data_IF_253442479204
#
_entry.id   IF_253442479204
#
_cell.length_a   1.000
_cell.length_b   1.000
_cell.length_c   1.000
_cell.angle_alpha   90.00
_cell.angle_beta   90.00
_cell.angle_gamma   90.00
#
_symmetry.space_group_name_H-M   'P 1'
#
loop_
_entity.id
_entity.type
_entity.pdbx_description
1 polymer ?
#
# COMPACT_ATOMS: atom_id res chain seq x y z
N UNK A 1 8.92 45.53 16.75
CA UNK A 1 9.76 44.79 16.09
C UNK A 1 9.04 44.04 14.89
N UNK A 2 9.56 44.40 13.44
CA UNK A 2 9.08 43.96 12.43
C UNK A 2 9.63 42.66 12.26
N UNK A 3 8.27 41.71 11.96
CA UNK A 3 8.49 39.82 11.79
C UNK A 3 9.17 40.13 10.70
N UNK A 4 10.02 40.10 10.10
CA UNK A 4 10.05 39.18 8.65
C UNK A 4 10.15 37.65 8.19
N UNK A 5 8.89 37.48 7.70
CA UNK A 5 8.15 36.22 7.54
C UNK A 5 9.32 35.94 5.91
N UNK A 6 10.46 35.68 6.24
CA UNK A 6 11.47 34.72 5.28
C UNK A 6 10.46 33.18 4.47
N UNK A 7 9.23 33.51 3.78
CA UNK A 7 9.31 32.38 3.22
C UNK A 7 9.80 32.19 2.06
N UNK A 8 10.94 31.28 2.10
CA UNK A 8 11.54 30.50 1.11
C UNK A 8 10.35 29.58 0.03
N UNK A 9 9.64 29.79 -0.76
CA UNK A 9 8.70 29.11 -0.94
C UNK A 9 9.56 28.65 -2.43
N UNK A 10 10.42 27.52 -2.01
CA UNK A 10 11.23 26.94 -3.11
C UNK A 10 10.44 26.40 -3.94
N UNK A 11 9.81 26.62 -5.14
CA UNK A 11 9.13 26.12 -6.54
C UNK A 11 10.46 25.67 -7.07
N UNK A 12 10.07 23.99 -6.93
CA UNK A 12 10.84 23.52 -8.04
C UNK A 12 10.20 23.64 -9.37
N UNK A 13 10.57 24.90 -9.76
CA UNK A 13 10.12 24.67 -11.61
C UNK A 13 10.81 24.38 -11.61
N UNK A 14 10.81 22.96 -12.18
CA UNK A 14 11.44 21.98 -12.89
C UNK A 14 10.83 22.56 -14.81
N UNK A 15 12.19 24.04 -14.83
CA UNK A 15 12.05 24.13 -16.01
C UNK A 15 12.54 22.36 -17.16
N UNK A 16 11.92 21.62 -17.25
CA UNK A 16 11.80 20.30 -18.53
C UNK A 16 11.81 21.42 -19.96
N UNK A 17 12.89 21.68 -20.70
CA UNK A 17 12.95 22.10 -21.86
C UNK A 17 12.70 20.86 -22.87
N UNK A 18 11.41 20.36 -22.53
CA UNK A 18 10.92 19.21 -23.47
C UNK A 18 9.18 18.96 -23.24
N UNK A 19 8.50 18.92 -24.13
CA UNK A 19 7.34 19.10 -24.31
C UNK A 19 6.17 20.20 -23.94
N UNK A 20 6.59 20.68 -24.63
CA UNK A 20 5.55 21.75 -25.46
C UNK A 20 4.41 20.81 -26.32
N UNK A 21 3.62 20.34 -25.48
CA UNK A 21 2.36 19.64 -26.22
C UNK A 21 1.12 20.77 -25.43
N UNK A 22 0.25 21.28 -26.08
CA UNK A 22 -0.89 22.20 -25.94
C UNK A 22 -1.78 20.88 -25.16
N UNK A 23 -2.74 21.61 -23.78
CA UNK A 23 -3.75 21.07 -23.41
C UNK A 23 -4.49 20.08 -24.59
N UNK A 24 -4.90 20.85 -25.99
CA UNK A 24 -5.78 20.17 -26.67
C UNK A 24 -4.86 19.15 -26.99
N UNK A 25 -3.67 18.88 -27.07
CA UNK A 25 -2.81 17.93 -27.97
C UNK A 25 -2.77 16.25 -26.89
N UNK A 26 -2.84 17.23 -25.43
CA UNK A 26 -3.33 15.81 -24.09
C UNK A 26 -4.74 15.24 -24.54
N UNK A 27 -5.50 16.11 -25.04
CA UNK A 27 -7.17 15.76 -24.82
C UNK A 27 -7.49 14.74 -26.22
N UNK A 28 -6.24 14.89 -27.58
CA UNK A 28 -6.44 14.09 -28.64
C UNK A 28 -6.25 12.91 -28.10
N UNK A 29 -4.85 13.07 -27.70
CA UNK A 29 -3.89 11.41 -27.79
C UNK A 29 -5.04 10.86 -26.77
N UNK A 30 -5.41 11.78 -25.38
CA UNK A 30 -6.53 10.48 -24.49
C UNK A 30 -8.01 9.55 -25.52
N UNK A 31 -8.26 10.99 -26.24
CA UNK A 31 -9.32 10.23 -26.98
C UNK A 31 -9.29 9.26 -27.94
N UNK A 32 -7.85 9.63 -28.57
CA UNK A 32 -7.56 8.50 -29.19
C UNK A 32 -6.85 6.78 -28.15
N UNK A 33 -6.51 6.99 -27.74
CA UNK A 33 -6.46 6.23 -26.29
C UNK A 33 -7.53 5.34 -25.87
N UNK A 34 -8.66 5.94 -25.65
CA UNK A 34 -9.92 5.83 -25.24
C UNK A 34 -10.79 4.69 -25.93
N UNK A 35 -10.49 5.66 -27.66
CA UNK A 35 -11.11 4.68 -28.40
C UNK A 35 -10.71 3.16 -28.90
N UNK A 36 -9.33 3.28 -28.97
CA UNK A 36 -8.43 1.87 -28.71
C UNK A 36 -8.76 1.15 -27.75
N UNK A 37 -9.03 1.59 -26.33
CA UNK A 37 -9.19 1.14 -25.52
C UNK A 37 -10.43 0.11 -25.56
N UNK A 38 -11.88 1.31 -25.97
CA UNK A 38 -12.84 0.50 -26.27
C UNK A 38 -13.04 -0.48 -27.84
N UNK A 39 -12.36 -0.25 -28.31
CA UNK A 39 -12.25 -1.63 -30.01
C UNK A 39 -11.55 -3.14 -28.88
N UNK A 40 -10.45 -2.93 -28.27
CA UNK A 40 -9.63 -3.66 -27.59
C UNK A 40 -11.14 -4.63 -26.24
N UNK A 41 -12.02 -4.14 -26.14
CA UNK A 41 -13.01 -4.41 -24.91
C UNK A 41 -14.10 -5.10 -25.62
N UNK A 42 -14.36 -4.74 -26.79
CA UNK A 42 -15.22 -5.06 -27.85
C UNK A 42 -14.74 -6.49 -28.71
N UNK A 43 -13.28 -6.68 -28.88
CA UNK A 43 -12.60 -7.65 -29.17
C UNK A 43 -12.74 -9.03 -28.32
N UNK A 44 -12.41 -8.25 -26.87
CA UNK A 44 -12.29 -9.29 -26.13
C UNK A 44 -13.60 -9.87 -25.43
N UNK A 45 -14.99 -9.24 -25.88
CA UNK A 45 -16.39 -9.28 -25.56
C UNK A 45 -16.71 -10.57 -26.28
N UNK A 46 -16.42 -10.40 -27.60
CA UNK A 46 -16.14 -11.02 -28.82
C UNK A 46 -15.99 -12.50 -28.18
N UNK A 47 -14.25 -12.59 -28.06
CA UNK A 47 -13.88 -13.83 -27.72
C UNK A 47 -14.15 -14.61 -26.26
N UNK A 48 -14.88 -13.90 -25.92
CA UNK A 48 -15.42 -14.47 -24.58
C UNK A 48 -16.85 -15.11 -25.17
N UNK A 49 -17.57 -14.21 -25.66
CA UNK A 49 -18.87 -14.62 -26.35
C UNK A 49 -18.32 -16.03 -27.18
N UNK A 50 -17.46 -16.25 -28.11
CA UNK A 50 -17.00 -17.66 -28.76
C UNK A 50 -16.43 -18.70 -27.80
N UNK A 51 -16.14 -18.15 -26.87
CA UNK A 51 -15.81 -19.33 -25.80
C UNK A 51 -16.70 -20.31 -25.25
N UNK A 52 -17.27 -19.03 -24.78
CA UNK A 52 -18.99 -19.46 -24.23
C UNK A 52 -19.69 -20.29 -25.26
N UNK A 53 -19.44 -20.07 -25.86
CA UNK A 53 -20.48 -20.76 -27.00
C UNK A 53 -19.49 -21.98 -27.31
N UNK A 54 -18.52 -22.39 -27.50
CA UNK A 54 -17.72 -23.74 -27.38
C UNK A 54 -17.59 -24.32 -26.25
N UNK A 55 -17.86 -23.83 -25.11
CA UNK A 55 -17.94 -24.70 -23.95
C UNK A 55 -19.85 -25.25 -23.82
N UNK A 56 -20.35 -24.46 -24.14
CA UNK A 56 -21.68 -24.98 -24.35
C UNK A 56 -21.91 -26.64 -25.37
N UNK A 57 -20.94 -26.41 -25.95
CA UNK A 57 -20.71 -27.41 -27.41
C UNK A 57 -20.36 -28.97 -26.32
N UNK A 58 -19.76 -28.60 -25.17
CA UNK A 58 -19.07 -29.46 -24.20
C UNK A 58 -20.63 -30.18 -23.52
N UNK A 59 -20.98 -31.56 -23.96
CA UNK A 59 -21.88 -31.60 -22.37
C UNK A 59 -21.30 -32.18 -20.95
N UNK A 60 -21.63 -31.94 -19.83
CA UNK A 60 -21.18 -32.66 -18.94
C UNK A 60 -21.47 -34.15 -18.58
N UNK A 61 -20.35 -34.63 -18.53
CA UNK A 61 -20.37 -36.29 -18.01
C UNK A 61 -21.65 -35.82 -16.82
N UNK A 62 -22.73 -37.22 -16.64
CA UNK A 62 -23.69 -37.55 -15.44
C UNK A 62 -22.79 -38.00 -14.26
N UNK A 63 -23.55 -37.56 -13.15
CA UNK A 63 -23.18 -37.97 -12.23
C UNK A 63 -23.11 -39.35 -11.85
N UNK A 64 -22.65 -40.25 -11.36
CA UNK A 64 -22.68 -41.33 -10.67
C UNK A 64 -22.27 -41.54 -9.24
N UNK A 65 -22.98 -42.20 -8.22
CA UNK A 65 -22.58 -42.15 -6.72
C UNK A 65 -21.30 -43.06 -6.12
N UNK A 66 -21.07 -42.91 -5.11
CA UNK A 66 -20.06 -43.50 -4.61
C UNK A 66 -20.14 -45.17 -4.18
N UNK A 67 -18.83 -45.66 -4.06
CA UNK A 67 -18.31 -47.08 -3.76
C UNK A 67 -16.95 -47.23 -3.81
N UNK A 68 -16.22 -47.63 -2.81
CA UNK A 68 -15.02 -48.22 -2.65
C UNK A 68 -14.41 -48.50 -3.71
N UNK A 69 -12.83 -48.54 -3.49
CA UNK A 69 -11.44 -48.63 -4.25
C UNK A 69 -11.56 -50.49 -4.59
N UNK A 70 -11.34 -50.60 -5.90
CA UNK A 70 -10.54 -51.98 -6.55
C UNK A 70 -9.55 -51.58 -7.54
N UNK A 71 -8.12 -52.08 -7.21
CA UNK A 71 -7.70 -52.13 -8.19
C UNK A 71 -7.81 -53.04 -9.35
N UNK A 72 -7.75 -52.72 -10.02
CA UNK A 72 -7.56 -53.38 -11.75
C UNK A 72 -6.70 -52.90 -12.77
N UNK A 73 -5.63 -53.48 -12.70
CA UNK A 73 -4.76 -53.20 -13.85
C UNK A 73 -5.04 -52.12 -15.32
N UNK A 74 -4.10 -51.46 -15.57
CA UNK A 74 -3.81 -50.42 -16.71
C UNK A 74 -4.49 -50.89 -18.33
N UNK A 75 -4.78 -50.08 -19.28
CA UNK A 75 -4.19 -50.15 -20.31
C UNK A 75 -3.48 -49.17 -20.59
N UNK A 76 -2.14 -49.75 -21.09
CA UNK A 76 -1.26 -48.88 -21.45
C UNK A 76 -1.61 -48.21 -23.13
N UNK A 77 -2.36 -46.95 -23.09
CA UNK A 77 -2.27 -45.98 -24.26
C UNK A 77 -1.76 -44.97 -23.84
N UNK A 78 -0.75 -43.98 -23.87
CA UNK A 78 -0.91 -42.81 -23.95
C UNK A 78 -0.10 -41.70 -23.03
N UNK A 79 1.27 -42.22 -22.46
CA UNK A 79 2.33 -41.53 -21.41
C UNK A 79 3.01 -40.34 -23.00
N UNK A 80 3.72 -40.72 -24.09
CA UNK A 80 4.46 -40.21 -25.00
C UNK A 80 3.62 -38.86 -25.41
N UNK A 81 1.94 -38.79 -25.93
CA UNK A 81 2.11 -38.03 -26.07
C UNK A 81 0.69 -36.99 -25.09
N UNK A 82 0.81 -37.50 -23.70
CA UNK A 82 0.65 -36.76 -22.52
C UNK A 82 2.13 -35.49 -22.36
N UNK A 83 3.14 -36.50 -22.42
CA UNK A 83 4.82 -36.01 -22.08
C UNK A 83 4.47 -34.67 -24.01
N UNK A 84 4.38 -34.89 -24.53
CA UNK A 84 4.73 -34.03 -25.83
C UNK A 84 3.56 -32.54 -25.69
N UNK A 85 2.40 -33.42 -25.71
CA UNK A 85 1.39 -31.95 -25.37
C UNK A 85 1.30 -31.01 -24.01
N UNK A 86 1.94 -31.98 -23.06
CA UNK A 86 2.53 -30.92 -21.61
C UNK A 86 4.01 -29.92 -22.09
N UNK A 87 4.81 -30.62 -23.23
CA UNK A 87 5.89 -30.14 -23.60
C UNK A 87 5.52 -28.63 -24.71
N UNK A 88 4.63 -28.91 -25.48
CA UNK A 88 3.73 -27.89 -26.05
C UNK A 88 3.00 -26.84 -25.36
N UNK A 89 2.60 -27.47 -24.30
CA UNK A 89 1.94 -26.42 -23.26
C UNK A 89 2.92 -25.72 -22.05
N UNK A 90 3.78 -26.01 -21.97
CA UNK A 90 4.91 -25.26 -21.23
C UNK A 90 5.39 -24.46 -21.99
N UNK A 91 5.82 -24.65 -23.82
CA UNK A 91 6.38 -23.70 -24.76
C UNK A 91 5.60 -22.74 -25.19
N UNK A 92 4.41 -22.74 -25.31
CA UNK A 92 3.27 -21.96 -25.43
C UNK A 92 2.71 -21.45 -24.29
N UNK A 93 3.44 -21.79 -23.10
CA UNK A 93 2.85 -20.76 -21.73
C UNK A 93 3.93 -19.98 -20.97
N UNK A 94 5.38 -20.27 -21.17
CA UNK A 94 6.62 -20.00 -20.60
C UNK A 94 7.02 -18.96 -21.89
N UNK A 95 7.08 -17.67 -21.14
CA UNK A 95 7.49 -16.66 -21.95
C UNK A 95 8.85 -17.23 -22.55
N UNK A 96 8.71 -16.59 -24.02
CA UNK A 96 10.31 -16.93 -24.89
C UNK A 96 11.33 -16.13 -24.24
N UNK A 97 12.57 -16.62 -24.41
CA UNK A 97 13.91 -15.75 -23.54
C UNK A 97 13.84 -14.68 -24.74
N UNK A 98 13.93 -13.76 -24.35
CA UNK A 98 14.00 -11.93 -25.27
C UNK A 98 12.78 -11.31 -25.74
N UNK A 99 11.81 -11.68 -25.49
CA UNK A 99 10.41 -11.02 -25.68
C UNK A 99 10.29 -9.92 -24.16
N UNK A 100 9.75 -8.96 -24.26
CA UNK A 100 9.88 -7.69 -23.25
C UNK A 100 8.59 -8.24 -22.66
N UNK A 101 9.21 -8.40 -21.28
CA UNK A 101 7.49 -8.97 -20.94
C UNK A 101 7.25 -7.50 -20.72
N UNK A 102 5.49 -7.99 -21.36
CA UNK A 102 4.90 -6.61 -21.43
C UNK A 102 3.67 -7.04 -20.17
N UNK A 103 4.08 -5.90 -19.15
CA UNK A 103 3.33 -5.53 -18.16
C UNK A 103 2.56 -4.93 -19.08
N UNK A 104 1.18 -5.25 -18.24
CA UNK A 104 -0.20 -5.47 -19.13
C UNK A 104 -0.64 -3.91 -19.30
N UNK A 105 0.19 -3.24 -18.49
CA UNK A 105 -0.40 -1.47 -19.01
C UNK A 105 0.72 -0.80 -18.38
N UNK A 106 2.38 -1.12 -18.94
CA UNK A 106 3.42 -0.05 -19.23
C UNK A 106 2.96 1.00 -20.58
N UNK A 107 2.96 2.37 -20.31
CA UNK A 107 3.03 3.34 -21.37
C UNK A 107 3.99 4.10 -21.57
N UNK A 108 4.57 4.08 -23.22
CA UNK A 108 5.97 4.07 -23.21
C UNK A 108 5.91 6.11 -23.68
N UNK A 109 5.93 7.08 -22.83
CA UNK A 109 5.72 8.19 -23.19
C UNK A 109 7.45 9.11 -23.68
N UNK A 110 7.83 8.96 -24.51
CA UNK A 110 9.09 9.19 -25.54
C UNK A 110 10.12 8.33 -24.33
N UNK A 111 11.17 9.14 -24.07
CA UNK A 111 12.50 8.16 -24.04
C UNK A 111 11.84 7.35 -22.61
N UNK A 112 10.73 7.58 -21.62
CA UNK A 112 10.32 6.91 -20.24
C UNK A 112 9.29 6.15 -20.30
N UNK A 113 9.61 4.52 -19.82
CA UNK A 113 8.49 3.78 -19.85
C UNK A 113 7.66 3.95 -18.10
N UNK A 114 6.51 4.68 -18.25
CA UNK A 114 5.39 4.49 -17.23
C UNK A 114 4.78 3.37 -17.31
N UNK A 115 5.57 3.03 -15.83
CA UNK A 115 4.60 1.41 -15.75
C UNK A 115 3.17 1.68 -14.69
N UNK A 116 2.54 0.77 -14.92
CA UNK A 116 1.38 0.92 -14.06
C UNK A 116 1.53 1.13 -12.71
N UNK A 117 0.79 2.39 -11.87
CA UNK A 117 0.59 1.77 -10.79
C UNK A 117 -0.62 1.19 -10.00
N UNK A 118 0.23 -0.06 -9.42
CA UNK A 118 -0.29 -0.63 -8.95
C UNK A 118 -1.72 -0.20 -8.10
N UNK A 119 -2.83 -0.84 -8.24
CA UNK A 119 -4.15 -0.23 -7.25
C UNK A 119 -4.69 -1.49 -6.62
N UNK A 120 -4.78 -1.40 -5.56
CA UNK A 120 -5.21 -2.21 -4.15
C UNK A 120 -6.66 -1.47 -3.86
N UNK A 121 -7.25 -2.33 -3.53
CA UNK A 121 -8.41 -2.18 -2.22
C UNK A 121 -8.65 -3.34 -1.55
N UNK A 122 -8.42 -3.02 -0.12
CA UNK A 122 -8.54 -3.60 1.30
C UNK A 122 -9.46 -3.19 2.19
N UNK A 123 -10.15 -4.34 2.45
CA UNK A 123 -10.97 -4.15 2.89
C UNK A 123 -11.09 -5.35 5.11
N UNK A 124 -10.65 -4.74 6.22
CA UNK A 124 -10.85 -5.22 7.37
C UNK A 124 -12.04 -5.13 8.07
N UNK A 125 -12.90 -6.24 8.00
CA UNK A 125 -14.40 -6.39 8.70
C UNK A 125 -14.15 -7.27 10.03
N UNK A 126 -14.09 -7.49 11.38
CA UNK A 126 -14.56 -8.10 12.44
C UNK A 126 -16.04 -8.19 13.17
N UNK A 127 -16.03 -9.46 13.44
CA UNK A 127 -17.02 -9.88 14.07
C UNK A 127 -16.91 -10.37 15.62
N UNK A 128 -17.32 -9.70 16.67
CA UNK A 128 -17.42 -10.14 17.65
C UNK A 128 -17.87 -9.71 19.09
N UNK A 129 -17.85 -10.56 20.30
CA UNK A 129 -18.95 -10.53 21.57
C UNK A 129 -18.23 -10.19 22.71
N UNK A 130 -18.29 -9.15 23.66
CA UNK A 130 -17.59 -8.91 24.77
C UNK A 130 -18.50 -8.62 26.28
N UNK A 131 -18.40 -9.02 27.24
CA UNK A 131 -18.78 -9.09 28.64
C UNK A 131 -18.51 -7.56 28.82
N UNK A 132 -17.86 -6.49 28.50
CA UNK A 132 -17.96 -5.27 28.62
C UNK A 132 -19.13 -4.36 27.67
N UNK A 133 -19.46 -3.31 27.66
CA UNK A 133 -19.50 -2.44 26.72
C UNK A 133 -18.59 -1.29 25.91
N UNK A 134 -19.51 -0.90 24.70
CA UNK A 134 -18.76 -0.70 23.90
C UNK A 134 -17.50 0.94 24.04
N UNK A 135 -17.83 1.67 25.16
CA UNK A 135 -17.50 3.06 25.81
C UNK A 135 -15.71 2.31 26.25
N UNK A 136 -16.18 1.20 27.43
CA UNK A 136 -14.69 0.81 28.01
C UNK A 136 -14.08 0.09 27.18
N UNK A 137 -14.38 -0.61 25.65
CA UNK A 137 -13.79 -1.74 25.19
C UNK A 137 -12.72 -0.66 24.24
N UNK A 138 -12.68 0.33 23.98
CA UNK A 138 -12.58 1.37 23.35
C UNK A 138 -10.85 1.79 23.88
N UNK A 139 -10.40 1.70 25.36
CA UNK A 139 -9.86 1.62 25.88
C UNK A 139 -8.83 0.41 25.85
N UNK A 140 -9.37 -0.68 25.46
CA UNK A 140 -9.20 -1.63 26.24
C UNK A 140 -8.33 -2.27 24.54
N UNK A 141 -8.88 -1.95 23.50
CA UNK A 141 -8.48 -1.80 22.08
C UNK A 141 -7.97 -0.19 21.33
N UNK A 142 -6.89 -0.14 21.68
CA UNK A 142 -6.55 1.27 21.75
C UNK A 142 -6.08 1.56 20.52
N UNK A 143 -5.99 0.36 19.80
CA UNK A 143 -5.91 1.05 18.06
C UNK A 143 -7.08 1.82 16.93
N UNK A 144 -6.27 2.36 16.02
CA UNK A 144 -7.57 3.12 15.81
C UNK A 144 -8.16 2.25 14.68
N UNK A 145 -7.77 1.28 14.14
CA UNK A 145 -8.23 0.14 13.38
C UNK A 145 -8.45 -1.11 14.06
N UNK A 146 -8.71 -1.09 16.18
CA UNK A 146 -8.91 -2.38 16.57
C UNK A 146 -10.29 -2.67 16.17
N UNK A 147 -10.67 -3.43 16.67
CA UNK A 147 -12.19 -4.19 16.70
C UNK A 147 -12.97 -3.21 18.14
N UNK A 148 -13.12 -2.00 17.86
CA UNK A 148 -13.64 -1.65 19.34
C UNK A 148 -14.97 -1.12 19.86
N UNK A 149 -15.67 -2.22 19.39
CA UNK A 149 -17.15 -2.45 19.61
C UNK A 149 -17.63 -3.80 19.55
N UNK A 150 -18.88 -4.10 19.65
CA UNK A 150 -19.25 -5.34 19.92
C UNK A 150 -19.70 -5.57 18.69
N UNK A 151 -20.64 -6.82 17.98
CA UNK A 151 -21.31 -7.31 16.24
C UNK A 151 -20.10 -7.28 15.37
N UNK A 152 -20.59 -6.33 14.50
CA UNK A 152 -19.78 -6.72 13.34
C UNK A 152 -19.01 -4.78 13.45
N UNK A 153 -17.76 -4.79 13.20
CA UNK A 153 -17.04 -3.77 12.99
C UNK A 153 -16.24 -3.56 11.87
N UNK A 154 -16.28 -2.67 11.03
CA UNK A 154 -15.70 -2.24 9.83
C UNK A 154 -14.04 -1.71 10.48
N UNK A 155 -12.78 -2.09 10.28
CA UNK A 155 -11.96 -1.58 11.16
C UNK A 155 -11.73 -0.30 10.10
N UNK A 156 -11.07 -0.75 8.96
CA UNK A 156 -11.05 -0.16 7.68
C UNK A 156 -11.16 -0.37 6.53
N UNK A 157 -11.31 0.26 5.66
CA UNK A 157 -11.25 0.56 3.94
C UNK A 157 -9.75 0.88 3.46
N UNK A 158 -8.96 -0.04 3.20
CA UNK A 158 -7.91 1.12 2.44
C UNK A 158 -7.93 1.20 0.90
N UNK A 159 -7.64 2.12 0.03
CA UNK A 159 -7.43 2.19 -1.15
C UNK A 159 -5.99 2.37 -1.21
N UNK A 160 -5.40 2.02 -1.63
CA UNK A 160 -3.69 1.79 -1.68
C UNK A 160 -3.09 2.03 -3.51
N UNK A 161 -2.27 3.06 -3.80
CA UNK A 161 -1.73 3.16 -5.12
C UNK A 161 -0.16 2.75 -5.12
N UNK A 162 0.26 2.26 -5.00
CA UNK A 162 2.03 1.87 -5.73
C UNK A 162 2.79 1.62 -6.80
N UNK A 163 4.02 1.98 -7.23
CA UNK A 163 5.05 2.05 -8.05
C UNK A 163 5.96 2.82 -8.31
N UNK A 164 6.87 2.32 -9.63
CA UNK A 164 7.55 3.20 -9.99
C UNK A 164 6.84 4.08 -10.67
N UNK A 165 7.06 5.66 -10.60
CA UNK A 165 6.76 6.17 -11.44
C UNK A 165 7.82 6.34 -12.48
N UNK A 166 9.42 6.04 -11.73
CA UNK A 166 10.25 6.61 -12.95
C UNK A 166 11.41 5.56 -12.73
N UNK A 167 12.34 5.51 -13.59
CA UNK A 167 13.79 4.74 -13.26
C UNK A 167 14.27 4.66 -11.37
N UNK A 168 14.38 5.99 -11.18
CA UNK A 168 14.72 6.45 -10.03
C UNK A 168 14.11 5.87 -8.94
N UNK A 169 12.63 6.32 -9.04
CA UNK A 169 11.60 6.33 -7.97
C UNK A 169 10.53 5.60 -7.89
N UNK A 170 10.07 5.09 -6.86
CA UNK A 170 8.78 4.62 -6.44
C UNK A 170 7.89 5.53 -5.96
N UNK A 171 6.89 5.31 -6.09
CA UNK A 171 5.72 5.91 -4.92
C UNK A 171 4.77 5.30 -4.51
N UNK A 172 4.42 5.58 -3.32
CA UNK A 172 2.82 5.47 -2.60
C UNK A 172 2.43 5.80 -2.02
N UNK A 173 0.91 5.89 -1.93
CA UNK A 173 -0.18 6.13 -1.09
C UNK A 173 -1.07 5.34 -1.11
N UNK A 174 -1.78 5.72 0.90
CA UNK A 174 -3.18 4.76 1.13
C UNK A 174 -3.74 5.90 1.41
N UNK A 175 -4.95 5.63 1.39
CA UNK A 175 -6.08 6.54 1.57
C UNK A 175 -6.93 5.39 2.56
N UNK A 176 -7.21 5.65 3.59
CA UNK A 176 -8.08 4.94 4.66
C UNK A 176 -9.57 5.45 4.92
N UNK A 177 -10.38 4.10 4.96
CA UNK A 177 -11.89 5.00 5.19
C UNK A 177 -12.09 4.16 6.70
N UNK A 178 -12.67 4.71 7.73
CA UNK A 178 -12.81 3.77 8.96
C UNK A 178 -14.35 4.50 9.46
N UNK A 179 -15.37 3.89 9.98
CA UNK A 179 -16.11 4.51 10.79
C UNK A 179 -15.98 4.64 12.47
N UNK A 180 -16.27 5.72 13.07
CA UNK A 180 -15.99 5.67 14.69
C UNK A 180 -16.87 4.45 15.11
N UNK A 181 -16.53 4.01 16.38
CA UNK A 181 -17.69 2.82 16.61
C UNK A 181 -18.34 3.12 17.67
N UNK A 182 -18.53 4.21 18.18
CA UNK A 182 -19.27 5.23 19.15
C UNK A 182 -20.36 6.20 18.50
N UNK A 183 -19.53 7.18 17.92
CA UNK A 183 -20.93 8.33 17.44
C UNK A 183 -21.06 7.85 15.82
N UNK A 184 -20.15 6.70 15.13
CA UNK A 184 -20.85 6.37 13.94
C UNK A 184 -20.64 6.86 12.87
N UNK A 185 -19.83 8.01 12.90
CA UNK A 185 -19.14 8.93 11.74
C UNK A 185 -18.20 8.31 11.03
N UNK A 186 -18.00 8.73 9.57
CA UNK A 186 -17.61 8.45 8.95
C UNK A 186 -16.28 9.18 8.86
N UNK A 187 -14.82 8.63 8.29
CA UNK A 187 -13.66 9.25 8.94
C UNK A 187 -12.97 8.72 7.24
N UNK A 188 -12.25 9.82 6.51
CA UNK A 188 -11.55 9.20 5.34
C UNK A 188 -9.99 10.32 5.50
N UNK A 189 -8.76 9.42 5.81
CA UNK A 189 -7.69 9.81 6.34
C UNK A 189 -6.34 9.07 5.09
N UNK A 190 -5.88 10.45 4.66
CA UNK A 190 -4.40 9.88 4.19
C UNK A 190 -3.61 9.23 5.16
N UNK A 191 -3.31 8.08 5.17
CA UNK A 191 -2.73 7.27 6.12
C UNK A 191 -0.83 7.18 5.80
N UNK A 192 -0.46 7.17 4.44
CA UNK A 192 0.58 7.55 3.87
C UNK A 192 0.95 7.96 2.62
N UNK A 193 1.73 8.46 2.28
CA UNK A 193 1.75 9.19 1.33
C UNK A 193 3.99 9.62 1.05
N UNK A 194 4.43 8.93 0.21
CA UNK A 194 6.14 8.81 -0.03
C UNK A 194 6.41 8.16 -1.04
N UNK A 195 7.15 8.73 -1.35
CA UNK A 195 8.14 8.00 -2.46
C UNK A 195 9.58 7.77 -1.85
N UNK A 196 9.76 6.65 -2.63
CA UNK A 196 12.03 5.66 -2.38
C UNK A 196 12.66 5.98 -3.81
N UNK A 197 13.75 6.76 -3.81
CA UNK A 197 15.00 6.25 -4.58
C UNK A 197 15.45 4.73 -4.75
N UNK A 198 15.64 4.09 -6.31
CA UNK A 198 15.76 2.94 -5.86
C UNK A 198 17.32 2.52 -6.87
N UNK A 199 17.88 3.38 -7.09
CA UNK A 199 19.40 3.71 -7.15
C UNK A 199 20.15 4.58 -7.12
N UNK A 200 20.37 5.07 -5.46
CA UNK A 200 21.35 6.01 -5.32
C UNK A 200 22.53 5.00 -5.24
N UNK A 201 24.10 5.50 -5.09
CA UNK A 201 25.26 5.19 -4.87
C UNK A 201 25.44 4.67 -3.52
N UNK A 202 26.81 3.53 -3.30
CA UNK A 202 26.98 3.22 -2.19
C UNK A 202 25.98 2.41 -1.32
N UNK A 203 24.53 1.83 -2.14
CA UNK A 203 23.46 1.09 -1.04
C UNK A 203 22.88 2.22 -0.76
N UNK A 204 23.05 3.20 -0.80
CA UNK A 204 21.97 4.68 -0.44
C UNK A 204 20.54 4.58 -0.44
N UNK A 205 19.54 4.69 -0.13
CA UNK A 205 18.39 5.10 -0.34
C UNK A 205 17.36 6.24 0.55
N UNK A 206 16.77 7.28 -0.04
CA UNK A 206 16.10 7.85 0.30
C UNK A 206 14.64 7.74 -0.01
N UNK A 207 14.01 7.69 1.69
CA UNK A 207 12.26 7.65 1.24
C UNK A 207 12.11 9.04 1.99
N UNK A 208 10.94 9.99 1.05
CA UNK A 208 10.19 10.95 1.49
C UNK A 208 9.16 10.93 1.68
N UNK A 209 8.25 11.76 2.26
CA UNK A 209 6.96 12.41 1.98
C UNK A 209 6.64 11.92 3.70
N UNK A 210 5.16 11.44 3.92
CA UNK A 210 3.64 11.39 4.97
C UNK A 210 4.24 9.64 4.97
N UNK A 211 4.48 9.56 6.19
CA UNK A 211 4.39 7.80 6.11
C UNK A 211 5.32 7.47 7.65
N UNK A 212 4.66 5.97 8.12
CA UNK A 212 4.81 5.42 9.50
C UNK A 212 6.77 5.35 9.52
N UNK A 213 6.77 6.22 11.16
CA UNK A 213 8.39 6.29 11.73
C UNK A 213 8.72 4.57 11.50
N UNK A 214 9.85 4.17 11.33
CA UNK A 214 10.27 2.76 10.77
C UNK A 214 10.69 2.26 12.16
N UNK A 215 10.49 2.36 13.41
CA UNK A 215 10.84 2.35 14.52
C UNK A 215 10.10 1.23 15.26
N UNK A 216 11.04 0.15 15.59
CA UNK A 216 10.57 -1.34 15.75
C UNK A 216 9.84 -1.92 14.65
N UNK A 217 9.00 -3.64 15.01
CA UNK A 217 8.70 -4.08 13.67
C UNK A 217 7.49 -3.81 13.45
N UNK A 218 6.51 -3.65 14.16
CA UNK A 218 5.39 -2.99 14.21
C UNK A 218 4.52 -2.14 14.15
N UNK A 219 5.05 -0.95 14.08
CA UNK A 219 4.82 0.52 13.58
C UNK A 219 4.98 0.74 12.19
N UNK A 220 5.46 0.43 11.27
CA UNK A 220 5.66 0.49 10.15
C UNK A 220 4.96 -0.76 9.23
N UNK A 221 4.13 -0.82 9.69
CA UNK A 221 2.75 -1.93 9.42
C UNK A 221 1.52 -1.45 9.08
N UNK A 222 1.20 -2.16 8.09
CA UNK A 222 -0.88 -1.67 8.22
C UNK A 222 -1.54 -2.86 8.59
N UNK A 223 -2.85 -2.60 9.52
CA UNK A 223 -3.40 -3.81 10.27
C UNK A 223 -3.52 -5.30 9.05
N UNK A 224 -3.53 -5.23 7.77
CA UNK A 224 -3.67 -6.44 7.47
C UNK A 224 -2.39 -6.92 7.37
N UNK A 225 -1.47 -6.43 7.85
CA UNK A 225 0.41 -7.60 7.60
C UNK A 225 0.26 -8.17 9.15
N UNK A 226 -0.53 -7.54 10.44
CA UNK A 226 -0.15 -7.85 11.68
C UNK A 226 -0.27 -9.60 11.92
N UNK A 227 0.04 -10.15 13.04
CA UNK A 227 -0.24 -11.11 12.85
C UNK A 227 -1.11 -11.55 14.27
N UNK A 228 -1.97 -10.74 14.45
CA UNK A 228 -3.24 -10.43 15.63
C UNK A 228 -3.98 -9.59 15.22
N UNK A 229 -5.24 -9.45 15.63
CA UNK A 229 -6.84 -9.04 15.16
C UNK A 229 -6.43 -6.93 15.79
N UNK A 230 -5.31 -6.85 16.92
CA UNK A 230 -5.75 -5.45 17.58
C UNK A 230 -3.77 -5.33 17.69
N UNK A 231 -3.72 -4.01 17.72
CA UNK A 231 -2.52 -3.53 17.81
C UNK A 231 -1.66 -3.43 18.96
N UNK A 232 -1.17 -3.94 19.49
CA UNK A 232 0.06 -4.24 20.40
C UNK A 232 -0.55 -3.26 21.60
N UNK A 233 -0.57 -2.99 22.70
CA UNK A 233 -0.95 -2.03 23.77
C UNK A 233 0.25 -1.24 23.52
N UNK A 234 1.38 -1.60 24.01
CA UNK A 234 2.73 -0.72 23.65
C UNK A 234 3.11 0.43 22.74
N UNK A 235 2.42 0.21 21.62
CA UNK A 235 2.27 0.49 20.42
C UNK A 235 1.11 1.52 20.65
N UNK A 236 0.23 1.11 21.38
CA UNK A 236 -1.10 1.96 21.15
C UNK A 236 -0.97 3.22 22.09
N UNK A 237 -0.27 3.10 23.43
CA UNK A 237 0.38 3.41 24.63
C UNK A 237 1.35 4.78 23.85
N UNK A 238 2.41 4.27 23.38
CA UNK A 238 3.27 5.10 23.27
C UNK A 238 3.28 6.23 21.48
N UNK A 239 2.52 5.54 20.85
CA UNK A 239 2.45 5.88 19.32
C UNK A 239 1.09 6.08 19.18
N UNK A 240 -0.04 6.35 19.97
CA UNK A 240 -1.33 6.27 19.75
C UNK A 240 -1.98 5.27 18.82
N UNK A 241 -3.43 5.79 18.57
CA UNK A 241 -4.24 4.75 18.20
C UNK A 241 -3.60 4.26 16.66
N UNK A 242 -3.09 5.73 15.80
CA UNK A 242 -2.76 5.39 14.86
C UNK A 242 -1.46 4.96 13.77
N UNK A 243 -0.68 5.13 15.38
CA UNK A 243 1.15 4.57 15.14
C UNK A 243 1.71 6.19 14.93
N UNK A 244 2.68 6.26 15.04
CA UNK A 244 3.71 6.71 14.72
C UNK A 244 3.83 7.14 12.97
N UNK A 245 3.70 8.18 13.14
CA UNK A 245 3.42 8.32 11.47
C UNK A 245 3.72 10.17 11.34
N UNK A 246 3.89 10.67 10.32
CA UNK A 246 4.47 11.85 9.63
C UNK A 246 5.12 11.96 8.38
N UNK A 247 4.94 13.86 8.11
CA UNK A 247 6.06 14.58 7.22
C UNK A 247 7.48 13.99 7.27
N UNK A 248 8.17 13.86 6.66
CA UNK A 248 9.61 13.92 6.91
C UNK A 248 10.71 12.81 5.84
N UNK A 249 11.67 12.60 6.18
CA UNK A 249 12.66 11.68 5.11
C UNK A 249 13.45 10.84 5.94
N UNK A 250 13.76 9.80 5.57
CA UNK A 250 14.63 8.93 5.85
C UNK A 250 15.95 7.89 4.69
N UNK A 251 16.67 8.22 5.35
CA UNK A 251 18.12 8.02 4.74
C UNK A 251 18.39 6.04 4.81
N UNK A 252 18.50 5.31 3.97
CA UNK A 252 18.65 3.79 4.46
C UNK A 252 20.39 3.79 3.50
N UNK A 253 21.03 3.07 4.34
CA UNK A 253 23.01 2.97 4.04
C UNK A 253 22.32 1.36 4.33
N UNK A 254 22.12 0.14 3.09
CA UNK A 254 23.22 -1.28 2.95
C UNK A 254 24.04 -1.13 3.26
N UNK A 255 25.10 -1.87 4.03
CA UNK A 255 26.66 -1.90 4.40
C UNK A 255 27.12 -2.74 3.87
N UNK A 256 28.23 -2.40 3.11
CA UNK A 256 29.06 -3.26 2.33
C UNK A 256 29.77 -4.54 2.99
N UNK A 257 29.11 -5.08 4.01
CA UNK A 257 29.27 -6.03 5.53
C UNK A 257 28.92 -7.71 4.53
N UNK A 258 29.99 -8.58 5.47
CA UNK A 258 29.50 -9.99 4.50
C UNK A 258 28.22 -10.38 5.48
N UNK A 259 27.44 -9.60 5.86
CA UNK A 259 25.90 -10.15 6.14
C UNK A 259 25.26 -8.89 5.99
N UNK A 260 23.70 -9.46 6.16
CA UNK A 260 23.02 -8.35 5.98
C UNK A 260 22.95 -7.17 7.22
N UNK A 261 22.98 -7.00 6.65
CA UNK A 261 23.28 -4.82 7.67
C UNK A 261 22.62 -3.61 7.15
N UNK A 262 22.14 -3.23 7.82
CA UNK A 262 20.94 -2.11 7.15
C UNK A 262 20.93 -0.97 7.87
N UNK A 263 21.04 0.32 7.99
CA UNK A 263 21.49 1.22 9.02
C UNK A 263 19.98 2.55 8.33
N UNK A 264 19.26 2.71 9.34
CA UNK A 264 18.20 4.05 8.85
C UNK A 264 18.54 5.22 10.03
N UNK A 265 18.84 6.46 8.93
CA UNK A 265 18.69 7.32 9.87
C UNK A 265 17.26 8.21 8.98
N UNK A 266 16.72 8.44 10.44
CA UNK A 266 14.66 9.32 9.69
C UNK A 266 14.98 10.31 10.58
N UNK A 267 13.53 11.60 9.73
CA UNK A 267 13.86 12.78 10.54
C UNK A 267 12.38 13.26 10.12
N UNK A 268 11.65 13.43 11.11
CA UNK A 268 10.10 13.67 10.59
C UNK A 268 10.14 14.98 11.58
N UNK A 269 8.65 16.01 11.18
CA UNK A 269 8.14 16.47 11.99
C UNK A 269 7.67 16.02 13.26
N UNK A 270 7.08 16.51 14.74
CA UNK A 270 7.37 16.12 15.78
C UNK A 270 5.81 16.02 16.37
N UNK A 271 5.42 17.41 15.15
CA UNK A 271 4.23 17.55 15.83
C UNK A 271 2.99 17.05 14.99
N UNK A 272 1.53 16.53 15.44
CA UNK A 272 0.44 16.21 14.70
C UNK A 272 -0.26 14.93 15.88
N UNK A 273 -1.53 14.82 15.47
CA UNK A 273 -2.45 13.86 16.45
C UNK A 273 -1.51 12.08 16.22
N UNK A 274 -0.93 11.91 15.13
CA UNK A 274 0.27 11.09 15.03
C UNK A 274 1.61 10.78 15.04
N UNK A 275 1.71 12.11 16.38
CA UNK A 275 3.01 11.94 16.97
C UNK A 275 2.62 12.05 18.55
N UNK A 276 1.91 11.12 19.10
CA UNK A 276 1.07 10.99 20.63
C UNK A 276 2.59 11.13 21.50
N UNK A 277 3.58 10.50 21.67
CA UNK A 277 4.41 10.44 22.66
C UNK A 277 5.52 11.94 22.20
N UNK A 278 5.55 12.73 21.25
CA UNK A 278 6.30 14.43 20.92
C UNK A 278 5.56 15.20 21.31
N UNK A 279 5.50 16.17 20.08
CA UNK A 279 4.22 17.34 20.02
C UNK A 279 3.00 17.24 19.74
N UNK A 280 2.04 16.14 19.85
CA UNK A 280 1.19 15.79 20.03
C UNK A 280 0.22 17.11 19.67
N UNK A 281 -1.34 17.28 19.16
CA UNK A 281 -1.68 18.22 18.67
C UNK A 281 -2.66 18.61 20.18
N UNK A 282 -3.17 19.92 20.57
CA UNK A 282 -4.29 19.83 21.62
C UNK A 282 -5.05 18.80 21.74
N UNK A 283 -5.90 18.76 20.78
CA UNK A 283 -6.97 17.62 20.92
C UNK A 283 -6.75 16.65 21.70
N UNK A 284 -5.36 15.85 20.46
CA UNK A 284 -5.96 14.73 21.14
C UNK A 284 -5.08 14.79 22.64
N UNK A 285 -3.91 15.47 23.21
CA UNK A 285 -3.99 15.87 24.64
C UNK A 285 -5.22 16.15 25.53
N UNK A 286 -6.13 16.57 25.15
CA UNK A 286 -7.32 16.68 25.55
C UNK A 286 -8.10 15.47 26.07
N UNK A 287 -7.77 14.33 24.95
CA UNK A 287 -8.68 13.44 24.93
C UNK A 287 -7.81 12.31 26.10
N UNK A 288 -6.61 12.14 25.75
CA UNK A 288 -5.50 11.56 26.65
C UNK A 288 -4.37 12.21 27.48
N UNK A 289 -4.64 12.82 28.53
CA UNK A 289 -3.49 13.62 29.45
C UNK A 289 -3.26 12.43 30.27
N UNK A 290 -2.16 12.65 30.34
CA UNK A 290 -1.11 11.77 31.52
C UNK A 290 -1.23 12.83 32.56
N UNK A 291 -1.98 12.45 33.79
CA UNK A 291 -2.39 13.00 34.93
C UNK A 291 -3.05 14.58 34.58
N UNK A 292 -3.86 15.01 33.34
CA UNK A 292 -4.66 15.79 33.32
C UNK A 292 -3.55 17.00 32.92
N UNK A 293 -1.92 16.84 32.37
CA UNK A 293 -1.11 17.68 32.22
C UNK A 293 -0.53 17.19 30.28
N UNK A 294 -0.62 18.93 29.48
CA UNK A 294 -0.20 18.15 28.49
C UNK A 294 1.52 18.27 28.69
N UNK A 295 2.13 17.23 27.64
CA UNK A 295 3.79 16.93 27.73
C UNK A 295 4.65 18.26 27.62
N UNK A 296 4.24 19.20 26.88
CA UNK A 296 5.07 20.73 26.57
C UNK A 296 4.09 20.67 25.36
N UNK A 297 3.47 21.86 25.67
CA UNK A 297 2.80 22.47 24.46
C UNK A 297 3.93 23.63 23.76
N UNK A 298 4.32 23.02 22.42
CA UNK A 298 5.13 24.07 21.88
C UNK A 298 5.54 23.22 20.17
N UNK A 299 5.42 24.52 19.60
CA UNK A 299 5.45 24.37 18.27
C UNK A 299 7.33 23.80 17.62
N UNK A 300 6.93 23.30 16.70
CA UNK A 300 8.49 22.80 15.73
C UNK A 300 8.86 24.07 15.70
N UNK A 301 9.95 24.60 16.13
CA UNK A 301 10.87 26.18 15.68
C UNK A 301 12.30 25.69 14.74
N UNK A 302 12.78 24.30 15.05
CA UNK A 302 14.37 24.26 14.55
C UNK A 302 14.11 22.54 14.34
N UNK A 303 15.65 22.29 13.61
CA UNK A 303 15.48 21.16 13.43
C UNK A 303 15.92 20.23 15.29
N UNK A 304 15.74 20.59 15.86
CA UNK A 304 16.24 20.50 17.74
C UNK A 304 14.50 19.90 17.57
N UNK A 305 13.94 20.19 17.26
CA UNK A 305 12.19 20.06 17.54
C UNK A 305 11.87 19.29 16.57
N UNK A 306 12.88 18.06 15.70
CA UNK A 306 12.12 17.10 14.84
C UNK A 306 12.35 15.86 16.14
N UNK A 307 11.54 14.71 15.55
CA UNK A 307 11.82 13.27 16.09
C UNK A 307 12.75 13.06 14.97
N UNK A 308 13.79 11.85 15.33
CA UNK A 308 15.21 11.52 14.80
C UNK A 308 14.99 9.87 14.93
N UNK A 309 15.00 9.34 13.95
CA UNK A 309 15.00 7.79 13.89
C UNK A 309 16.07 7.55 13.34
N UNK A 310 16.88 6.49 14.82
CA UNK A 310 17.95 5.94 14.22
C UNK A 310 17.96 4.17 14.28
N UNK A 311 18.15 3.49 13.06
CA UNK A 311 17.60 2.15 13.33
C UNK A 311 18.76 1.42 12.97
N UNK A 312 19.07 -0.06 13.44
CA UNK A 312 20.17 -0.73 12.54
C UNK A 312 19.36 -2.23 12.47
N UNK A 313 19.53 -2.57 11.37
CA UNK A 313 19.38 -4.61 11.28
C UNK A 313 20.04 -5.26 10.66
#
# INVERSE_FOLDING_TARGET
MRTILISIMTFFVFYSSGFAQTLEDRIKILEEALKKQEETIKAQQKLIEELKAEMKQVKPPEQQAAGQPKEVLSPAVQEPQRAATLDKVKEALLPKEGEPKREILSYQAGGATLRLIDVSFDALIAAGASTLRDEPLQFLEGGGHDPRKRGFTVQNIELSFMGAVDPYFNAEAHLIYFLDPISGESNFELEEAFFTTQKLPYGLQLKGGHFFTEFGMINPQHPHQWQWQDQPIINTRLFGPDGMRGPGFRLGWFTPLPWFSEVYFGMQNANGETMASFLANEEFIEERPIGGRPFVNRDVRSLKDLVYLGRWT
#
